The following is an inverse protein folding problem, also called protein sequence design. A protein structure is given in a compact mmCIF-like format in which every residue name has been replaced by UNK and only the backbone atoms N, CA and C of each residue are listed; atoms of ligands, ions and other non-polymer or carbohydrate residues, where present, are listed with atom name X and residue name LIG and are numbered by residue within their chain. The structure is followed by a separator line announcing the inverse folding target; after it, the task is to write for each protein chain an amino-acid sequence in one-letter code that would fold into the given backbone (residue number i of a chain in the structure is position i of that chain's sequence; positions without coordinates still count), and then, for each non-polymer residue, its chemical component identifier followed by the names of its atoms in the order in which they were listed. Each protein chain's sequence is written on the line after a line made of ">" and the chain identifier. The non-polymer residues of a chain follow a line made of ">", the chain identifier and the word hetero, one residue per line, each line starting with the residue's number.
data_IF_805405564493
#
_entry.id   IF_805405564493
#
_cell.length_a   1.000
_cell.length_b   1.000
_cell.length_c   1.000
_cell.angle_alpha   90.00
_cell.angle_beta   90.00
_cell.angle_gamma   90.00
#
_symmetry.space_group_name_H-M   'P 1'
#
loop_
_entity.id
_entity.type
_entity.pdbx_description
1 polymer ?
#
# COMPACT_ATOMS: atom_id res chain seq x y z
N UNK A 1 -11.55 15.18 -13.18
CA UNK A 1 -12.54 13.92 -12.86
C UNK A 1 -13.42 14.57 -11.65
N UNK A 2 -13.56 15.62 -11.05
CA UNK A 2 -14.60 15.95 -10.05
C UNK A 2 -15.58 16.71 -10.94
N UNK A 3 -15.74 17.11 -11.70
CA UNK A 3 -16.84 17.89 -12.63
C UNK A 3 -18.19 16.40 -13.33
N UNK A 4 -16.48 15.39 -13.77
CA UNK A 4 -17.91 13.92 -14.31
C UNK A 4 -18.87 13.08 -13.68
N UNK A 5 -17.94 13.18 -12.12
CA UNK A 5 -18.25 12.69 -11.15
C UNK A 5 -19.67 13.13 -10.43
N UNK A 6 -19.62 14.18 -10.12
CA UNK A 6 -21.03 14.98 -9.90
C UNK A 6 -21.99 14.87 -10.56
N UNK A 7 -22.26 14.90 -11.98
CA UNK A 7 -23.25 15.19 -12.55
C UNK A 7 -23.84 13.89 -12.92
N UNK A 8 -23.25 12.45 -13.25
CA UNK A 8 -23.36 11.43 -13.12
C UNK A 8 -24.03 10.43 -12.27
N UNK A 9 -23.38 10.69 -10.70
CA UNK A 9 -23.40 10.08 -9.64
C UNK A 9 -25.24 9.62 -9.52
N UNK A 10 -26.15 10.99 -9.19
CA UNK A 10 -27.48 10.89 -8.97
C UNK A 10 -28.42 10.17 -9.81
N UNK A 11 -28.06 10.60 -11.11
CA UNK A 11 -28.72 9.98 -12.30
C UNK A 11 -28.65 8.17 -12.57
N UNK A 12 -27.46 8.02 -12.55
CA UNK A 12 -26.66 6.44 -13.11
C UNK A 12 -27.03 5.97 -11.73
N UNK A 13 -26.67 6.43 -10.66
CA UNK A 13 -26.70 5.22 -9.10
C UNK A 13 -28.24 4.89 -9.02
N UNK A 14 -29.41 6.06 -9.13
CA UNK A 14 -30.53 5.60 -9.35
C UNK A 14 -31.30 4.79 -10.08
N UNK A 15 -30.78 4.66 -11.32
CA UNK A 15 -31.44 4.13 -12.37
C UNK A 15 -30.83 3.12 -13.12
N UNK A 16 -29.35 2.85 -12.66
CA UNK A 16 -28.62 1.75 -13.44
C UNK A 16 -27.71 1.27 -12.31
N UNK A 17 -28.07 1.01 -10.91
CA UNK A 17 -27.34 0.30 -10.07
C UNK A 17 -26.39 -0.29 -10.51
N UNK A 18 -26.21 -1.39 -11.45
CA UNK A 18 -24.92 -2.16 -12.07
C UNK A 18 -24.40 -1.83 -12.88
N UNK A 19 -24.62 -0.71 -13.39
CA UNK A 19 -23.50 0.26 -14.87
C UNK A 19 -22.64 0.63 -13.98
N UNK A 20 -23.30 2.07 -12.50
CA UNK A 20 -22.48 2.40 -12.07
C UNK A 20 -21.47 1.64 -11.04
N UNK A 21 -21.80 0.36 -10.45
CA UNK A 21 -20.80 -0.41 -9.91
C UNK A 21 -19.57 -0.81 -10.75
N UNK A 22 -20.03 -1.25 -12.41
CA UNK A 22 -19.21 -1.54 -13.46
C UNK A 22 -18.12 -0.04 -13.75
N UNK A 23 -18.69 1.37 -13.93
CA UNK A 23 -17.83 1.86 -13.78
C UNK A 23 -17.06 2.53 -13.09
N UNK A 24 -17.26 2.38 -11.66
CA UNK A 24 -16.60 2.88 -10.37
C UNK A 24 -15.33 1.29 -10.55
N UNK A 25 -15.51 0.00 -11.08
CA UNK A 25 -14.75 -0.85 -10.48
C UNK A 25 -14.11 -0.16 -12.43
N UNK A 26 -14.44 0.00 -12.96
CA UNK A 26 -13.30 0.58 -14.53
C UNK A 26 -12.44 1.37 -14.22
N UNK A 27 -12.96 2.28 -13.30
CA UNK A 27 -12.05 3.64 -12.81
C UNK A 27 -11.36 3.64 -11.58
N UNK A 28 -11.69 2.35 -10.60
CA UNK A 28 -11.03 1.94 -9.68
C UNK A 28 -9.27 1.24 -10.27
N UNK A 29 -9.84 -0.01 -11.00
CA UNK A 29 -9.00 -0.61 -12.26
C UNK A 29 -7.65 0.93 -12.58
N UNK A 30 -6.35 1.09 -12.14
CA UNK A 30 -5.52 1.73 -13.11
C UNK A 30 -5.65 2.00 -14.41
N UNK A 31 -5.90 2.72 -15.50
CA UNK A 31 -5.63 2.65 -16.76
C UNK A 31 -4.31 2.92 -17.42
N UNK A 32 -3.94 3.41 -16.15
CA UNK A 32 -2.18 3.55 -16.19
C UNK A 32 -1.13 2.58 -15.50
N UNK A 33 -0.41 1.36 -15.94
CA UNK A 33 0.50 1.26 -15.64
C UNK A 33 1.86 1.78 -14.93
N UNK A 34 1.53 3.04 -15.00
CA UNK A 34 2.26 4.04 -13.77
C UNK A 34 2.69 3.74 -12.31
N UNK A 35 1.65 3.48 -12.05
CA UNK A 35 1.63 3.22 -10.64
C UNK A 35 2.45 1.58 -10.18
N UNK A 36 1.85 0.35 -11.19
CA UNK A 36 2.75 -0.75 -11.11
C UNK A 36 3.99 -0.16 -11.53
N UNK A 37 4.59 -0.02 -12.26
CA UNK A 37 6.04 0.52 -12.56
C UNK A 37 6.58 1.25 -11.94
N UNK A 38 6.20 2.17 -10.57
CA UNK A 38 6.87 3.03 -9.49
C UNK A 38 6.92 2.29 -8.68
N UNK A 39 5.95 1.07 -8.59
CA UNK A 39 6.13 0.26 -7.14
C UNK A 39 7.04 -0.62 -7.81
N UNK A 40 7.65 -1.24 -8.84
CA UNK A 40 8.50 -2.20 -9.24
C UNK A 40 9.38 -1.24 -9.45
N UNK A 41 10.00 -0.21 -9.27
CA UNK A 41 11.13 0.63 -9.08
C UNK A 41 11.28 0.88 -8.16
N UNK A 42 10.38 0.68 -6.93
CA UNK A 42 10.78 0.71 -5.81
C UNK A 42 11.30 -0.31 -5.14
N UNK A 43 10.51 -1.42 -5.65
CA UNK A 43 10.84 -2.52 -5.26
C UNK A 43 12.66 -2.78 -5.76
N UNK A 44 12.62 -2.69 -6.82
CA UNK A 44 14.23 -2.43 -7.60
C UNK A 44 15.25 -1.74 -6.51
N UNK A 45 14.92 -0.55 -6.16
CA UNK A 45 15.66 0.20 -5.09
C UNK A 45 15.72 -0.91 -4.34
N UNK A 46 15.11 -1.35 -3.11
CA UNK A 46 15.21 -2.32 -1.68
C UNK A 46 15.86 -3.54 -2.10
N UNK A 47 15.72 -3.95 -3.45
CA UNK A 47 16.22 -5.32 -3.38
C UNK A 47 17.67 -5.12 -4.04
N UNK A 48 18.19 -4.24 -4.79
CA UNK A 48 19.75 -3.78 -4.79
C UNK A 48 20.34 -3.04 -3.90
N UNK A 49 19.77 -2.06 -3.23
CA UNK A 49 20.23 -1.16 -2.21
C UNK A 49 20.48 -2.27 -0.56
N UNK A 50 19.61 -2.80 -0.35
CA UNK A 50 19.38 -3.72 0.77
C UNK A 50 19.93 -5.44 0.65
N UNK A 51 20.66 -5.53 -0.33
CA UNK A 51 21.36 -7.11 -0.63
C UNK A 51 20.36 -8.01 -0.82
N UNK A 52 20.49 -8.92 -1.92
CA UNK A 52 19.60 -9.79 -2.59
C UNK A 52 19.42 -11.15 -1.82
N UNK A 53 20.00 -10.98 -0.30
CA UNK A 53 19.93 -12.73 0.12
C UNK A 53 18.96 -12.39 1.55
N UNK A 54 17.97 -11.34 1.26
CA UNK A 54 16.70 -11.13 2.14
C UNK A 54 15.77 -12.19 2.02
N UNK A 55 14.67 -12.37 3.42
CA UNK A 55 13.57 -13.14 3.10
C UNK A 55 12.73 -12.68 2.79
N UNK A 56 11.89 -13.46 2.23
CA UNK A 56 10.99 -13.45 1.15
C UNK A 56 10.00 -12.39 2.13
N UNK A 57 9.47 -12.72 3.46
CA UNK A 57 8.66 -11.81 4.22
C UNK A 57 9.20 -10.69 4.47
N UNK A 58 10.82 -10.40 4.76
CA UNK A 58 11.03 -8.94 4.97
C UNK A 58 11.28 -8.01 3.89
N UNK A 59 11.38 -8.82 2.58
CA UNK A 59 10.90 -8.45 1.55
C UNK A 59 9.76 -7.39 1.13
N UNK A 60 8.56 -8.21 1.49
CA UNK A 60 7.48 -7.82 1.11
C UNK A 60 6.71 -6.73 2.21
N UNK A 61 7.51 -7.05 3.75
CA UNK A 61 6.95 -6.33 4.76
C UNK A 61 7.38 -4.40 4.10
N UNK A 62 8.97 -4.81 3.76
CA UNK A 62 9.44 -3.26 3.26
C UNK A 62 9.00 -2.97 1.97
N UNK A 63 8.36 -3.12 0.65
CA UNK A 63 7.85 -3.16 -0.09
C UNK A 63 6.53 -2.46 -0.05
N UNK A 64 5.87 -3.47 0.93
CA UNK A 64 4.61 -2.44 1.46
C UNK A 64 4.62 -1.14 1.89
N UNK A 65 5.65 -1.02 2.82
CA UNK A 65 5.81 -0.14 3.21
C UNK A 65 6.23 0.80 2.61
N UNK A 66 7.18 0.87 1.53
CA UNK A 66 7.70 1.85 0.70
C UNK A 66 6.51 2.50 -0.51
N UNK A 67 5.77 1.00 -0.84
CA UNK A 67 4.70 1.88 -2.07
C UNK A 67 3.30 2.24 -1.16
N UNK A 68 3.41 1.99 0.40
CA UNK A 68 2.13 2.99 1.20
C UNK A 68 2.89 3.61 2.10
N UNK A 69 4.29 4.74 1.45
CA UNK A 69 5.03 5.69 2.09
C UNK A 69 4.23 6.58 3.21
N UNK A 70 2.85 7.08 3.05
CA UNK A 70 2.52 8.21 3.06
C UNK A 70 1.50 7.62 4.52
N UNK A 71 0.68 5.91 4.56
CA UNK A 71 0.15 5.37 5.42
C UNK A 71 1.49 4.97 6.81
N UNK A 72 2.49 4.35 6.08
CA UNK A 72 3.44 3.78 6.59
C UNK A 72 4.24 5.59 7.80
N UNK A 73 4.21 6.63 6.95
CA UNK A 73 4.61 7.67 8.09
C UNK A 73 3.77 7.98 9.19
N UNK A 74 2.52 7.38 9.19
CA UNK A 74 1.26 7.93 10.14
C UNK A 74 1.06 6.76 11.31
N UNK A 75 1.94 5.78 10.92
CA UNK A 75 2.63 4.65 12.23
C UNK A 75 4.08 5.54 13.04
N UNK A 76 3.75 5.89 14.11
CA UNK A 76 4.51 6.08 15.24
C UNK A 76 5.43 5.09 15.96
N UNK A 77 6.92 5.52 15.70
CA UNK A 77 7.72 4.54 15.92
C UNK A 77 8.32 4.01 17.50
N UNK A 78 7.51 5.39 17.88
CA UNK A 78 7.33 4.53 19.60
C UNK A 78 6.39 3.80 20.12
N UNK A 79 5.18 4.13 19.42
CA UNK A 79 4.00 3.04 19.84
C UNK A 79 4.80 1.37 19.15
N UNK A 80 5.92 1.32 18.37
CA UNK A 80 5.59 0.59 17.17
C UNK A 80 6.77 -0.26 18.81
N UNK A 81 7.82 0.61 18.64
CA UNK A 81 9.15 -0.37 19.62
C UNK A 81 8.38 -0.55 21.31
N UNK A 82 7.61 -0.07 21.91
CA UNK A 82 6.71 -0.14 22.97
C UNK A 82 6.33 -1.35 22.24
N UNK A 83 4.79 -1.59 21.53
CA UNK A 83 4.40 -2.84 21.27
C UNK A 83 5.29 -3.69 21.06
N UNK A 84 6.52 -3.91 20.15
CA UNK A 84 7.42 -4.54 19.99
C UNK A 84 8.38 -5.23 21.24
N UNK A 85 8.55 -4.43 22.13
CA UNK A 85 8.97 -4.89 23.64
C UNK A 85 7.79 -5.78 24.33
N UNK A 86 6.69 -5.11 24.28
CA UNK A 86 5.49 -5.60 24.96
C UNK A 86 4.84 -7.01 24.65
N UNK A 87 5.38 -7.28 22.93
CA UNK A 87 5.10 -8.48 22.68
C UNK A 87 5.78 -9.45 22.81
N UNK A 88 7.10 -9.63 23.05
CA UNK A 88 8.49 -10.47 23.81
C UNK A 88 9.79 -9.43 23.72
N UNK A 89 10.41 -9.32 24.86
CA UNK A 89 11.64 -10.00 25.11
C UNK A 89 11.85 -11.43 25.43
N UNK A 90 12.80 -11.13 23.83
CA UNK A 90 13.61 -12.06 24.10
C UNK A 90 14.97 -11.71 24.18
N UNK A 91 16.00 -11.55 25.11
CA UNK A 91 16.93 -11.34 26.08
C UNK A 91 17.54 -12.26 25.15
N UNK A 92 18.43 -12.26 23.85
CA UNK A 92 19.42 -13.09 23.56
C UNK A 92 20.46 -12.79 24.45
N UNK A 93 20.52 -13.67 25.26
CA UNK A 93 22.32 -13.66 26.06
C UNK A 93 23.25 -13.97 25.41
N UNK A 94 23.61 -13.24 25.27
CA UNK A 94 25.15 -13.57 24.38
C UNK A 94 26.14 -13.91 25.31
N UNK A 95 26.34 -15.17 25.45
CA UNK A 95 27.04 -15.82 26.32
C UNK A 95 28.66 -16.33 25.48
#
# INVERSE_FOLDING_TARGET
>A
MELLSFLQERILKEMYPNVWVALRIAVTIPVTVASAERSFSKLKLIKTYLRSTMSQERLNGLALMSINREVSRQVSFNDTIDAFAARKSRRVEFT
#
